data_IF_664525757095
#
_entry.id   IF_664525757095
#
_cell.length_a   1.000
_cell.length_b   1.000
_cell.length_c   1.000
_cell.angle_alpha   90.00
_cell.angle_beta   90.00
_cell.angle_gamma   90.00
#
_symmetry.space_group_name_H-M   'P 1'
#
loop_
_entity.id
_entity.type
_entity.pdbx_description
1 polymer ?
#
# COMPACT_ATOMS: atom_id res chain seq x y z
N UNK A 1 -4.11 44.41 -66.54
CA UNK A 1 -3.38 42.80 -66.67
C UNK A 1 -2.34 42.97 -64.62
N UNK A 2 -2.40 42.00 -64.22
CA UNK A 2 -2.04 42.42 -62.74
C UNK A 2 -0.65 41.54 -62.95
N UNK A 3 0.12 42.57 -62.23
CA UNK A 3 1.70 41.76 -61.23
C UNK A 3 1.48 40.55 -60.97
N UNK A 4 2.06 39.54 -60.66
CA UNK A 4 2.41 38.65 -59.50
C UNK A 4 2.98 39.08 -58.68
N UNK A 5 2.50 39.11 -57.02
CA UNK A 5 2.76 38.71 -55.97
C UNK A 5 3.82 37.50 -55.57
N UNK A 6 5.08 37.88 -55.73
CA UNK A 6 6.25 36.47 -55.13
C UNK A 6 6.02 36.43 -53.81
N UNK A 7 4.94 35.30 -52.83
CA UNK A 7 5.75 34.80 -52.03
C UNK A 7 6.91 34.53 -51.77
N UNK A 8 7.36 34.94 -50.07
CA UNK A 8 8.86 35.05 -50.14
C UNK A 8 8.50 33.78 -48.83
N UNK A 9 8.93 32.65 -48.82
CA UNK A 9 9.17 31.50 -47.79
C UNK A 9 9.84 31.76 -46.39
N UNK A 10 9.54 31.88 -45.44
CA UNK A 10 10.32 32.09 -44.50
C UNK A 10 11.46 30.83 -43.99
N UNK A 11 12.82 31.61 -44.16
CA UNK A 11 13.96 30.27 -43.63
C UNK A 11 13.76 30.24 -42.07
N UNK A 12 14.30 29.02 -41.85
CA UNK A 12 14.20 28.45 -40.24
C UNK A 12 15.24 29.02 -39.33
N UNK A 13 14.56 29.16 -38.09
CA UNK A 13 15.42 30.04 -37.08
C UNK A 13 16.40 28.87 -36.72
N UNK A 14 17.67 29.27 -36.72
CA UNK A 14 19.02 28.47 -36.25
C UNK A 14 18.67 28.48 -34.63
N UNK A 15 18.37 27.17 -34.40
CA UNK A 15 19.28 26.82 -33.11
C UNK A 15 19.32 27.91 -31.82
N UNK A 16 18.29 26.80 -30.45
CA UNK A 16 18.61 27.33 -29.01
C UNK A 16 18.78 25.28 -28.71
N UNK A 17 19.81 25.46 -27.85
CA UNK A 17 19.90 23.98 -27.43
C UNK A 17 18.83 24.11 -26.07
N UNK A 18 18.17 22.67 -26.47
CA UNK A 18 17.74 22.30 -25.49
C UNK A 18 18.41 21.52 -24.26
N UNK A 19 18.12 22.41 -23.33
CA UNK A 19 18.70 21.71 -21.87
C UNK A 19 17.79 20.46 -21.61
N UNK A 20 18.33 18.97 -21.95
CA UNK A 20 17.43 18.17 -21.64
C UNK A 20 17.54 18.28 -19.72
N UNK A 21 16.24 18.44 -19.41
CA UNK A 21 15.72 18.13 -18.12
C UNK A 21 16.10 16.45 -17.76
N UNK A 22 16.87 16.31 -16.79
CA UNK A 22 17.10 14.91 -16.39
C UNK A 22 15.92 14.12 -16.10
N UNK A 23 15.02 13.49 -16.71
CA UNK A 23 14.09 12.74 -16.11
C UNK A 23 14.90 11.79 -14.89
N UNK A 24 14.28 11.98 -13.96
CA UNK A 24 14.97 11.29 -12.67
C UNK A 24 14.17 9.71 -12.96
N UNK A 25 14.44 8.76 -13.90
CA UNK A 25 14.06 7.20 -13.87
C UNK A 25 14.93 6.79 -12.21
N UNK A 26 14.37 7.18 -11.20
CA UNK A 26 14.37 5.84 -10.06
C UNK A 26 13.76 5.13 -10.52
N UNK A 27 14.04 4.06 -11.13
CA UNK A 27 13.87 2.24 -11.11
C UNK A 27 14.60 2.00 -9.65
N UNK A 28 14.17 2.09 -8.64
CA UNK A 28 14.78 1.36 -7.78
C UNK A 28 15.12 0.39 -8.37
N UNK A 29 16.71 -0.29 -8.52
CA UNK A 29 17.02 -1.44 -8.97
C UNK A 29 16.69 -2.19 -7.60
N UNK A 30 15.78 -3.38 -7.55
CA UNK A 30 15.70 -4.13 -6.62
C UNK A 30 16.92 -4.87 -6.27
N UNK A 31 17.32 -5.10 -4.92
CA UNK A 31 18.71 -5.15 -4.59
C UNK A 31 18.78 -6.66 -4.73
N UNK A 32 19.63 -7.30 -6.30
CA UNK A 32 19.94 -8.56 -6.01
C UNK A 32 20.53 -9.65 -4.72
N UNK A 33 20.31 -8.77 -3.70
CA UNK A 33 20.55 -9.09 -2.51
C UNK A 33 19.58 -10.22 -2.10
N UNK A 34 18.08 -9.42 -2.61
CA UNK A 34 16.99 -10.09 -2.29
C UNK A 34 16.14 -11.17 -2.85
N UNK A 35 17.07 -12.00 -3.38
CA UNK A 35 16.51 -12.99 -4.62
C UNK A 35 17.44 -14.48 -3.69
N UNK A 36 17.78 -14.02 -2.56
CA UNK A 36 18.67 -15.57 -1.87
C UNK A 36 17.79 -15.96 -1.13
N UNK A 37 17.06 -15.23 -0.41
CA UNK A 37 16.12 -16.10 0.72
C UNK A 37 15.09 -16.59 0.28
N UNK A 38 14.31 -16.53 -0.85
CA UNK A 38 13.35 -17.06 -1.69
C UNK A 38 13.02 -18.20 -1.97
N UNK A 39 14.57 -19.02 -1.78
CA UNK A 39 15.20 -20.46 -2.32
C UNK A 39 14.25 -21.38 -1.61
N UNK A 40 14.25 -21.17 -0.65
CA UNK A 40 14.39 -22.37 0.65
C UNK A 40 13.03 -23.29 0.86
N UNK A 41 11.95 -22.63 0.39
CA UNK A 41 10.63 -23.02 0.58
C UNK A 41 9.82 -23.98 -0.74
N UNK A 42 10.39 -23.98 -2.02
CA UNK A 42 9.79 -24.60 -2.82
C UNK A 42 10.65 -25.56 -3.81
N UNK A 43 10.96 -26.69 -3.18
CA UNK A 43 11.46 -28.53 -3.32
C UNK A 43 10.12 -28.95 -2.84
N UNK A 44 9.52 -28.72 -4.20
CA UNK A 44 8.44 -30.11 -4.04
C UNK A 44 9.21 -30.89 -4.41
N UNK A 45 9.25 -32.17 -3.07
CA UNK A 45 10.27 -33.16 -2.75
C UNK A 45 8.62 -34.45 -3.79
N UNK A 46 8.81 -34.84 -5.07
CA UNK A 46 8.25 -35.44 -5.69
C UNK A 46 8.81 -36.81 -5.08
N UNK A 47 7.93 -37.25 -4.07
CA UNK A 47 7.68 -38.86 -3.82
C UNK A 47 7.46 -39.55 -4.97
N UNK A 48 8.53 -40.25 -5.17
CA UNK A 48 8.10 -41.71 -5.80
C UNK A 48 6.91 -42.43 -5.51
N UNK A 49 6.26 -43.00 -6.46
CA UNK A 49 5.07 -43.88 -6.36
C UNK A 49 5.28 -44.78 -5.51
N UNK A 50 4.86 -45.15 -4.34
CA UNK A 50 5.08 -46.64 -3.71
C UNK A 50 4.80 -47.58 -4.70
N UNK A 51 6.05 -48.65 -4.72
CA UNK A 51 6.09 -49.80 -5.37
C UNK A 51 5.28 -50.26 -4.90
N UNK A 52 4.54 -51.41 -5.58
CA UNK A 52 3.54 -52.20 -5.06
C UNK A 52 4.08 -53.42 -4.82
N UNK A 53 5.50 -53.76 -4.49
CA UNK A 53 6.11 -55.16 -4.25
C UNK A 53 5.78 -55.75 -3.03
N UNK A 54 5.20 -56.02 -2.79
CA UNK A 54 4.78 -57.27 -1.12
C UNK A 54 6.49 -57.72 -1.04
N UNK A 55 7.15 -57.39 -0.34
CA UNK A 55 8.26 -57.97 -0.20
C UNK A 55 8.89 -57.41 1.60
N UNK A 56 8.27 -57.06 2.26
CA UNK A 56 8.38 -56.68 4.10
C UNK A 56 9.28 -57.39 4.27
N UNK A 57 10.70 -56.33 4.43
CA UNK A 57 12.07 -56.93 5.48
C UNK A 57 11.73 -56.65 6.63
N UNK A 58 11.83 -58.22 7.42
CA UNK A 58 12.08 -57.76 8.41
C UNK A 58 13.25 -56.88 9.53
N UNK A 59 12.97 -55.69 9.10
CA UNK A 59 13.39 -54.69 10.32
C UNK A 59 12.76 -54.91 11.61
N UNK A 60 12.67 -56.41 11.96
CA UNK A 60 12.49 -56.04 13.69
C UNK A 60 13.67 -55.84 14.29
N UNK A 61 13.40 -54.46 15.07
CA UNK A 61 14.02 -54.60 16.58
C UNK A 61 15.64 -54.79 16.48
N UNK A 62 16.19 -53.57 15.54
CA UNK A 62 17.28 -52.61 16.36
C UNK A 62 16.89 -52.12 17.12
N UNK A 63 17.38 -52.18 18.09
CA UNK A 63 17.32 -52.32 19.53
C UNK A 63 17.62 -50.70 19.85
N UNK A 64 16.40 -49.49 20.52
CA UNK A 64 16.80 -48.58 20.88
C UNK A 64 17.79 -48.22 21.16
N UNK A 65 18.25 -47.05 20.09
CA UNK A 65 20.05 -46.93 20.97
C UNK A 65 20.00 -45.18 21.87
N UNK A 66 19.84 -45.97 23.13
CA UNK A 66 19.97 -44.73 24.29
C UNK A 66 20.78 -43.84 24.09
N UNK A 67 20.58 -42.58 23.21
CA UNK A 67 21.23 -41.52 23.40
C UNK A 67 21.63 -40.69 24.82
N UNK A 68 22.64 -41.11 25.34
CA UNK A 68 22.75 -40.12 26.44
C UNK A 68 22.69 -38.83 26.65
N UNK A 69 22.85 -38.17 27.51
CA UNK A 69 22.00 -36.63 27.55
C UNK A 69 23.73 -35.64 27.59
N UNK A 70 23.42 -34.84 26.19
CA UNK A 70 24.75 -33.89 25.68
C UNK A 70 24.73 -32.84 26.94
N UNK A 71 24.25 -32.23 27.98
CA UNK A 71 24.52 -31.44 28.76
C UNK A 71 25.20 -32.41 29.97
N UNK A 72 24.80 -33.38 30.67
CA UNK A 72 25.04 -33.33 31.98
C UNK A 72 25.90 -34.72 31.89
N UNK A 73 25.53 -35.64 30.63
CA UNK A 73 26.38 -36.92 30.53
C UNK A 73 25.62 -38.70 32.19
N UNK A 74 24.36 -37.62 32.93
CA UNK A 74 23.95 -38.63 34.06
C UNK A 74 22.76 -39.66 32.92
N UNK A 75 22.59 -39.27 32.40
CA UNK A 75 20.94 -40.05 32.28
C UNK A 75 20.54 -39.87 30.31
N UNK A 76 20.13 -40.71 29.81
CA UNK A 76 19.40 -41.39 28.83
C UNK A 76 18.34 -40.13 28.49
N UNK A 77 18.28 -40.03 27.59
CA UNK A 77 16.96 -38.98 27.49
C UNK A 77 15.51 -40.00 26.95
N UNK A 78 14.19 -39.33 27.37
CA UNK A 78 13.10 -39.73 27.49
C UNK A 78 12.01 -39.16 26.82
N UNK A 79 11.14 -39.69 25.97
CA UNK A 79 10.36 -39.20 25.60
C UNK A 79 9.34 -38.50 26.05
N UNK A 80 9.13 -36.98 26.24
CA UNK A 80 8.16 -36.54 26.64
C UNK A 80 7.31 -35.92 25.75
N UNK A 81 6.35 -34.91 26.50
CA UNK A 81 5.70 -33.98 25.40
C UNK A 81 6.00 -32.51 26.27
N UNK A 82 5.89 -31.39 25.87
CA UNK A 82 6.26 -29.90 25.90
C UNK A 82 5.62 -28.76 25.42
N UNK A 83 5.23 -27.72 26.02
CA UNK A 83 4.97 -26.37 25.41
C UNK A 83 5.43 -25.60 24.69
N UNK A 84 5.44 -25.01 24.11
CA UNK A 84 6.86 -23.99 23.48
C UNK A 84 5.70 -22.79 22.85
N UNK A 85 6.20 -21.92 23.22
CA UNK A 85 5.99 -20.22 22.62
C UNK A 85 6.80 -20.16 21.53
N UNK A 86 5.88 -19.76 20.74
CA UNK A 86 6.53 -19.37 19.57
C UNK A 86 5.76 -17.97 19.17
N UNK A 87 6.65 -16.72 18.85
CA UNK A 87 6.48 -15.39 18.48
C UNK A 87 6.03 -15.26 16.86
N UNK A 88 4.95 -15.14 16.78
CA UNK A 88 4.30 -14.61 15.05
C UNK A 88 3.90 -13.60 15.33
N UNK A 89 4.42 -12.20 14.34
CA UNK A 89 3.65 -10.98 14.22
C UNK A 89 4.00 -10.30 15.28
N UNK A 90 5.35 -10.59 16.09
CA UNK A 90 5.23 -9.76 17.69
C UNK A 90 4.43 -10.48 18.79
N UNK A 91 3.15 -10.96 18.23
CA UNK A 91 2.77 -12.21 19.50
C UNK A 91 3.05 -12.98 19.45
N UNK A 92 2.94 -13.48 21.33
CA UNK A 92 3.66 -14.57 21.74
C UNK A 92 1.98 -15.96 21.19
N UNK A 93 2.33 -17.19 20.92
CA UNK A 93 1.61 -17.69 20.48
C UNK A 93 2.37 -19.54 21.26
N UNK A 94 0.90 -20.09 22.37
CA UNK A 94 1.47 -21.59 22.53
C UNK A 94 1.41 -22.27 21.54
N UNK A 95 2.29 -23.45 21.52
CA UNK A 95 2.19 -24.65 21.10
C UNK A 95 2.18 -25.79 22.05
N UNK A 96 1.37 -26.42 22.22
CA UNK A 96 1.20 -27.39 23.14
C UNK A 96 1.50 -28.98 23.01
N UNK A 97 1.28 -29.86 23.27
CA UNK A 97 1.44 -31.34 22.89
C UNK A 97 2.41 -31.41 22.13
N UNK A 98 3.81 -30.96 22.63
CA UNK A 98 5.14 -30.71 21.44
C UNK A 98 5.53 -31.99 21.53
N UNK A 99 6.00 -33.26 20.88
CA UNK A 99 6.47 -34.72 21.52
C UNK A 99 8.15 -33.98 21.40
N UNK A 100 8.97 -34.45 22.29
CA UNK A 100 10.12 -34.19 23.14
C UNK A 100 10.98 -34.89 23.63
N UNK A 101 12.45 -34.98 23.63
CA UNK A 101 12.90 -35.98 24.32
C UNK A 101 13.78 -35.04 25.74
N UNK A 102 13.49 -35.35 26.68
CA UNK A 102 13.54 -34.84 27.86
C UNK A 102 14.68 -35.45 28.86
N UNK A 103 16.11 -35.18 29.69
CA UNK A 103 16.52 -35.86 30.09
C UNK A 103 16.19 -35.24 31.75
N UNK A 104 15.99 -36.81 32.51
CA UNK A 104 15.20 -36.73 34.02
C UNK A 104 16.55 -36.40 34.56
N UNK A 105 17.70 -35.98 34.77
CA UNK A 105 18.94 -35.62 35.83
C UNK A 105 18.87 -33.96 35.56
N UNK A 106 18.39 -33.44 34.32
CA UNK A 106 19.03 -32.15 34.23
C UNK A 106 17.72 -31.08 34.01
N UNK A 107 16.90 -31.98 32.95
CA UNK A 107 15.62 -31.16 32.36
C UNK A 107 16.20 -30.73 31.04
N UNK A 108 17.37 -30.84 30.39
CA UNK A 108 17.16 -31.28 28.83
C UNK A 108 16.53 -31.23 28.11
N UNK A 109 15.58 -30.49 27.04
CA UNK A 109 14.81 -30.55 25.96
C UNK A 109 15.24 -31.06 25.06
N UNK A 110 15.47 -31.54 24.05
CA UNK A 110 15.64 -31.70 22.50
C UNK A 110 14.71 -32.45 21.87
N UNK A 111 14.73 -32.07 20.92
CA UNK A 111 13.75 -32.60 19.24
C UNK A 111 14.61 -33.08 18.23
N UNK A 112 13.89 -34.20 18.15
CA UNK A 112 14.60 -34.98 16.61
C UNK A 112 14.33 -34.02 15.39
N UNK A 113 14.54 -34.65 14.28
CA UNK A 113 14.58 -33.78 13.13
C UNK A 113 13.55 -33.99 12.67
N UNK A 114 12.67 -34.99 12.64
CA UNK A 114 10.92 -35.34 12.77
C UNK A 114 10.00 -34.30 13.88
N UNK A 115 10.29 -34.60 14.95
CA UNK A 115 9.62 -33.53 16.16
C UNK A 115 9.17 -31.94 15.41
N UNK A 116 10.95 -31.45 15.38
CA UNK A 116 11.43 -30.01 14.48
C UNK A 116 10.41 -30.05 13.55
N UNK A 117 10.24 -30.89 12.38
CA UNK A 117 9.46 -30.22 11.25
C UNK A 117 7.79 -30.45 11.74
N UNK A 118 7.43 -31.53 12.49
CA UNK A 118 6.63 -31.12 13.42
C UNK A 118 6.13 -29.95 14.00
N UNK A 119 6.75 -29.35 14.74
CA UNK A 119 6.70 -27.72 15.17
C UNK A 119 6.61 -26.58 14.20
N UNK A 120 7.10 -26.78 13.45
CA UNK A 120 7.62 -25.74 12.19
C UNK A 120 5.88 -26.22 11.16
N UNK A 121 5.54 -27.08 11.27
CA UNK A 121 4.76 -26.98 10.57
C UNK A 121 3.25 -26.81 11.20
N UNK A 122 3.23 -26.54 12.67
CA UNK A 122 2.16 -26.63 13.73
C UNK A 122 2.52 -24.96 13.84
N UNK A 123 3.77 -24.24 13.79
CA UNK A 123 3.91 -23.08 13.48
C UNK A 123 3.36 -21.94 12.20
N UNK A 124 3.88 -23.34 11.22
CA UNK A 124 3.63 -21.73 9.69
C UNK A 124 2.14 -22.50 9.59
N UNK A 125 1.37 -23.43 10.32
CA UNK A 125 -0.46 -23.45 10.44
C UNK A 125 -1.26 -22.68 10.89
N UNK A 126 -0.19 -22.07 12.01
CA UNK A 126 -0.83 -20.65 13.08
C UNK A 126 -0.38 -19.38 12.21
N UNK A 127 0.43 -19.31 11.44
CA UNK A 127 1.34 -18.47 10.81
C UNK A 127 0.21 -17.77 9.83
N UNK A 128 -0.51 -19.20 8.70
CA UNK A 128 -1.42 -19.14 7.85
C UNK A 128 -2.77 -18.76 8.34
N UNK A 129 -2.89 -19.40 9.58
CA UNK A 129 -3.94 -19.14 9.96
C UNK A 129 -4.69 -17.75 10.27
N UNK A 130 -3.50 -16.99 10.93
CA UNK A 130 -3.39 -15.64 11.46
C UNK A 130 -3.62 -14.81 10.15
N UNK A 131 -3.03 -14.42 9.35
CA UNK A 131 -3.36 -13.90 7.70
C UNK A 131 -4.33 -14.21 6.99
N UNK A 132 -5.34 -13.62 6.39
CA UNK A 132 -6.34 -13.32 5.57
C UNK A 132 -5.67 -13.49 4.45
N UNK A 133 -6.52 -14.52 3.68
CA UNK A 133 -6.19 -14.43 2.29
C UNK A 133 -6.65 -13.32 1.62
N UNK A 134 -5.63 -13.05 0.79
CA UNK A 134 -6.12 -11.89 -0.18
C UNK A 134 -7.41 -11.74 -1.18
N UNK A 135 -7.66 -10.62 -1.42
CA UNK A 135 -8.87 -11.28 -2.03
C UNK A 135 -8.16 -10.46 -3.74
N UNK A 136 -9.19 -10.74 -4.54
CA UNK A 136 -8.50 -10.38 -5.79
C UNK A 136 -8.11 -9.21 -6.19
N UNK A 137 -9.14 -8.00 -5.90
CA UNK A 137 -8.89 -6.48 -5.70
C UNK A 137 -7.27 -6.18 -4.65
N UNK A 138 -7.18 -7.13 -3.46
CA UNK A 138 -5.84 -6.72 -3.10
C UNK A 138 -4.67 -7.14 -3.79
N UNK A 139 -4.60 -8.37 -4.89
CA UNK A 139 -3.80 -8.89 -5.19
C UNK A 139 -3.86 -7.74 -6.40
N UNK A 140 -4.46 -7.33 -7.46
CA UNK A 140 -4.70 -5.92 -8.08
C UNK A 140 -3.92 -4.72 -7.52
N UNK A 141 -4.10 -4.73 -6.52
CA UNK A 141 -3.35 -3.28 -5.04
C UNK A 141 -1.91 -3.34 -5.52
N UNK A 142 -1.45 -4.56 -4.60
CA UNK A 142 -0.16 -5.24 -4.70
C UNK A 142 0.46 -4.94 -5.79
N UNK A 143 -0.03 -5.17 -6.77
CA UNK A 143 0.97 -5.34 -8.56
C UNK A 143 0.86 -3.65 -8.94
N UNK A 144 -0.35 -2.95 -8.85
CA UNK A 144 -0.61 -1.28 -8.92
C UNK A 144 0.51 -0.48 -8.56
N UNK A 145 0.46 -0.64 -6.86
CA UNK A 145 1.19 -0.11 -6.28
C UNK A 145 3.00 -0.46 -7.04
N UNK A 146 3.08 -1.51 -6.69
CA UNK A 146 4.20 -1.97 -7.63
C UNK A 146 4.66 -1.44 -8.86
N UNK A 147 3.88 -0.58 -9.57
CA UNK A 147 3.79 -0.66 -10.98
C UNK A 147 4.81 -1.57 -11.53
N UNK A 148 4.07 -2.67 -11.41
CA UNK A 148 4.67 -3.87 -11.88
C UNK A 148 3.71 -4.46 -13.07
N UNK A 149 4.13 -5.03 -14.42
CA UNK A 149 2.94 -6.20 -15.23
C UNK A 149 2.96 -6.98 -14.79
N UNK A 150 1.67 -7.79 -15.45
CA UNK A 150 1.70 -9.04 -14.92
C UNK A 150 2.54 -10.22 -14.83
N UNK A 151 3.32 -10.28 -15.98
CA UNK A 151 5.19 -10.66 -16.42
C UNK A 151 5.60 -10.76 -14.97
N UNK A 152 6.13 -9.39 -14.42
CA UNK A 152 6.87 -8.66 -14.10
C UNK A 152 6.50 -9.36 -12.55
N UNK A 153 5.34 -9.36 -12.03
CA UNK A 153 4.98 -10.04 -10.65
C UNK A 153 5.08 -11.57 -11.03
N UNK A 154 4.85 -12.15 -11.84
CA UNK A 154 5.00 -13.60 -11.86
C UNK A 154 6.73 -13.90 -11.72
N UNK A 155 7.13 -13.59 -12.56
CA UNK A 155 8.56 -13.60 -12.52
C UNK A 155 9.63 -13.42 -11.23
N UNK A 156 8.96 -11.97 -10.65
CA UNK A 156 9.46 -11.79 -9.20
C UNK A 156 9.07 -13.06 -8.32
N UNK A 157 7.78 -13.69 -8.07
CA UNK A 157 7.50 -14.55 -7.30
C UNK A 157 7.65 -15.97 -7.95
N UNK A 158 8.02 -15.55 -9.10
CA UNK A 158 8.27 -16.82 -9.53
C UNK A 158 7.31 -18.42 -9.38
N UNK A 159 6.42 -17.36 -9.69
CA UNK A 159 5.04 -18.39 -10.35
C UNK A 159 4.45 -18.37 -11.36
N UNK A 160 3.60 -19.60 -12.17
CA UNK A 160 3.06 -19.60 -13.59
C UNK A 160 2.32 -18.59 -13.83
N UNK A 161 3.02 -17.96 -15.14
CA UNK A 161 2.56 -16.35 -15.53
C UNK A 161 1.29 -16.54 -15.89
N UNK A 162 0.35 -17.38 -15.34
CA UNK A 162 -1.06 -17.26 -15.78
C UNK A 162 -1.93 -17.03 -14.34
N UNK A 163 -0.98 -17.76 -13.43
CA UNK A 163 -1.76 -17.96 -12.01
C UNK A 163 -1.81 -16.86 -11.15
N UNK A 164 -0.87 -15.92 -11.56
CA UNK A 164 -1.53 -14.32 -10.50
C UNK A 164 -2.40 -14.02 -11.50
N UNK A 165 -2.96 -13.76 -12.41
CA UNK A 165 -4.10 -13.36 -13.30
C UNK A 165 -5.09 -13.71 -13.11
N UNK A 166 -4.82 -15.22 -12.82
CA UNK A 166 -6.33 -16.29 -12.36
C UNK A 166 -6.38 -15.30 -10.68
N UNK A 167 -5.84 -15.24 -9.95
CA UNK A 167 -6.65 -15.01 -8.40
C UNK A 167 -6.77 -13.52 -8.46
N UNK A 168 -6.08 -12.45 -9.80
CA UNK A 168 -6.83 -11.06 -9.86
C UNK A 168 -8.10 -10.92 -10.17
N UNK A 169 -8.15 -12.28 -11.25
CA UNK A 169 -9.51 -12.12 -12.01
C UNK A 169 -10.84 -12.81 -11.28
N UNK A 170 -9.95 -13.64 -9.59
CA UNK A 170 -11.27 -14.30 -8.71
C UNK A 170 -11.39 -15.91 -9.11
N UNK A 171 -10.88 -16.19 -10.65
CA UNK A 171 -11.56 -17.17 -11.31
C UNK A 171 -10.78 -18.24 -10.34
N UNK A 172 -9.85 -18.28 -9.42
CA UNK A 172 -9.28 -19.24 -8.58
C UNK A 172 -8.88 -18.44 -6.74
N UNK A 173 -9.02 -18.91 -6.46
CA UNK A 173 -8.49 -18.25 -4.32
C UNK A 173 -6.88 -18.66 -4.53
N UNK A 174 -6.12 -17.76 -3.93
CA UNK A 174 -4.74 -18.23 -3.69
C UNK A 174 -4.78 -18.98 -2.46
N UNK A 175 -4.05 -19.79 -2.79
CA UNK A 175 -3.69 -21.15 -1.49
C UNK A 175 -2.81 -19.96 -0.51
N UNK A 176 -3.24 -21.06 0.98
CA UNK A 176 -2.47 -20.09 1.89
C UNK A 176 -0.85 -20.16 2.09
N UNK A 177 -0.10 -20.81 0.93
CA UNK A 177 1.03 -21.15 0.88
C UNK A 177 1.74 -19.80 -0.01
N UNK A 178 1.10 -19.42 -1.06
CA UNK A 178 1.72 -18.49 -1.83
C UNK A 178 0.80 -17.05 -1.11
N UNK A 179 -0.44 -17.29 -0.27
CA UNK A 179 -0.70 -15.86 0.24
C UNK A 179 0.31 -15.73 1.00
N UNK A 180 0.70 -16.65 2.10
CA UNK A 180 2.50 -16.55 2.77
C UNK A 180 3.32 -15.09 1.68
N UNK A 181 3.38 -16.01 1.02
CA UNK A 181 4.84 -15.65 0.15
C UNK A 181 4.43 -14.12 -0.46
N UNK A 182 3.05 -13.49 -0.77
CA UNK A 182 3.26 -12.32 -1.23
C UNK A 182 2.65 -11.05 -0.14
N UNK A 183 2.46 -11.50 1.06
CA UNK A 183 2.63 -10.95 2.50
C UNK A 183 3.76 -10.87 3.05
N UNK A 184 4.64 -12.07 3.21
CA UNK A 184 6.38 -11.60 2.98
C UNK A 184 6.53 -10.20 2.12
N UNK A 185 6.10 -10.71 0.62
CA UNK A 185 6.65 -9.73 0.00
C UNK A 185 6.03 -8.36 0.09
N UNK A 186 4.81 -7.91 0.52
CA UNK A 186 4.06 -6.55 0.76
C UNK A 186 4.82 -6.33 2.03
N UNK A 187 5.33 -6.93 3.25
CA UNK A 187 6.30 -6.61 4.29
C UNK A 187 7.19 -5.71 3.93
N UNK A 188 8.01 -6.09 2.58
CA UNK A 188 9.06 -5.86 2.10
C UNK A 188 8.82 -4.38 1.09
N UNK A 189 7.92 -4.06 1.16
CA UNK A 189 6.99 -3.02 0.25
C UNK A 189 6.43 -1.71 1.22
N UNK A 190 6.85 -0.95 1.90
CA UNK A 190 6.19 0.19 2.79
C UNK A 190 4.98 0.52 1.67
N UNK A 191 5.22 0.54 0.97
CA UNK A 191 3.93 1.57 -0.23
C UNK A 191 3.13 0.91 -0.27
N UNK A 192 2.69 -1.01 -0.66
CA UNK A 192 2.00 -1.68 -0.40
C UNK A 192 1.61 -2.01 1.04
N UNK A 193 2.38 -2.32 2.27
CA UNK A 193 1.28 -1.83 3.50
C UNK A 193 0.44 -0.60 3.24
N UNK A 194 0.91 -0.01 3.06
CA UNK A 194 0.10 1.59 3.26
C UNK A 194 -0.87 1.23 2.46
N UNK A 195 -0.85 1.20 1.19
CA UNK A 195 -2.13 0.85 0.68
C UNK A 195 -2.92 -0.90 1.16
N UNK A 196 -2.76 -1.51 1.99
CA UNK A 196 -3.25 -2.52 1.62
C UNK A 196 -3.55 -2.90 3.40
N UNK A 197 -2.91 -2.93 4.46
CA UNK A 197 -3.51 -2.54 5.63
C UNK A 197 -3.96 -1.22 6.23
N UNK A 198 -5.24 -1.27 6.80
CA UNK A 198 -5.54 0.14 7.25
C UNK A 198 -4.81 0.73 8.41
N UNK A 199 -4.58 -0.17 9.66
CA UNK A 199 -3.44 0.29 10.29
C UNK A 199 -2.72 1.32 9.88
N UNK A 200 -1.49 0.69 8.70
CA UNK A 200 -0.70 1.44 9.15
C UNK A 200 -1.05 2.28 7.49
N UNK A 201 -1.93 2.54 7.20
CA UNK A 201 -2.90 4.08 6.54
C UNK A 201 -2.88 4.65 7.13
N UNK A 202 -3.48 4.29 8.36
CA UNK A 202 -3.80 5.64 10.02
C UNK A 202 -2.46 6.18 9.87
N UNK A 203 -1.43 5.21 10.16
CA UNK A 203 -0.55 5.55 11.10
C UNK A 203 0.35 6.19 10.10
N UNK A 204 0.66 6.38 8.56
CA UNK A 204 1.65 7.00 7.59
C UNK A 204 0.56 7.98 7.49
N UNK A 205 -0.89 8.40 7.38
CA UNK A 205 -1.61 9.77 7.17
C UNK A 205 -1.00 10.47 8.24
N UNK A 206 -1.09 9.93 9.28
CA UNK A 206 -1.49 10.68 10.48
C UNK A 206 0.35 11.42 10.88
N UNK A 207 1.55 10.60 10.68
CA UNK A 207 2.57 10.93 10.13
C UNK A 207 2.82 12.27 9.17
N UNK A 208 1.46 12.01 8.32
CA UNK A 208 2.53 13.36 7.06
C UNK A 208 0.85 14.19 7.21
N UNK A 209 0.23 14.25 8.33
CA UNK A 209 -0.64 15.14 9.07
C UNK A 209 0.06 16.47 10.01
N UNK A 210 1.41 15.67 11.03
CA UNK A 210 1.79 16.01 11.85
C UNK A 210 3.12 17.43 10.63
N UNK A 211 3.24 16.77 9.85
CA UNK A 211 4.35 18.08 8.79
C UNK A 211 3.36 19.11 7.62
N UNK A 212 2.11 18.38 7.34
CA UNK A 212 1.02 19.34 6.26
C UNK A 212 0.48 20.21 7.57
N UNK A 213 -0.26 19.84 8.31
CA UNK A 213 -1.09 20.74 8.77
C UNK A 213 -0.61 21.98 9.97
N UNK A 214 0.59 22.08 10.11
CA UNK A 214 1.59 23.75 10.07
C UNK A 214 1.52 24.15 9.21
N UNK A 215 1.28 24.09 7.64
CA UNK A 215 0.85 24.77 7.03
C UNK A 215 0.21 25.26 5.72
N UNK A 216 0.23 26.71 5.22
CA UNK A 216 -0.87 27.30 4.72
C UNK A 216 -1.15 26.00 3.11
N UNK A 217 -2.06 25.77 3.04
CA UNK A 217 -2.28 24.79 2.21
C UNK A 217 -3.68 24.81 1.88
N UNK A 218 -4.28 24.64 0.57
CA UNK A 218 -5.45 24.54 0.17
C UNK A 218 -5.86 22.96 0.58
N UNK A 219 -7.21 22.98 0.87
CA UNK A 219 -7.86 21.27 0.61
C UNK A 219 -7.65 20.92 -0.43
N UNK A 220 -7.68 20.98 -1.57
CA UNK A 220 -7.05 20.27 -2.35
C UNK A 220 -5.58 19.77 -3.15
N UNK A 221 -4.42 20.80 -2.38
CA UNK A 221 -3.48 20.43 -2.15
C UNK A 221 -3.25 19.70 -0.94
N UNK A 222 -3.49 19.88 0.26
CA UNK A 222 -3.63 18.82 0.86
C UNK A 222 -3.43 17.48 0.57
N UNK A 223 -4.87 16.97 -0.04
CA UNK A 223 -4.86 15.88 -0.73
C UNK A 223 -4.03 15.52 -1.08
N UNK A 224 -3.57 15.90 -2.11
CA UNK A 224 -2.61 15.76 -3.35
C UNK A 224 -1.20 15.32 -2.58
N UNK A 225 -0.93 16.10 -1.28
CA UNK A 225 0.72 16.07 -0.34
C UNK A 225 0.45 14.89 -0.03
N UNK A 226 -0.29 14.17 0.85
CA UNK A 226 -0.61 13.37 1.33
C UNK A 226 -0.50 12.35 0.67
N UNK A 227 -1.53 12.04 -0.38
CA UNK A 227 -1.57 11.01 -1.58
C UNK A 227 0.10 10.62 -1.54
N UNK A 228 0.47 12.18 -2.24
CA UNK A 228 2.19 11.74 -2.91
C UNK A 228 3.09 11.44 -1.82
N UNK A 229 2.97 12.01 -0.19
CA UNK A 229 3.90 11.38 0.60
C UNK A 229 3.58 10.32 1.27
N UNK A 230 2.39 9.88 1.03
CA UNK A 230 1.86 8.20 1.67
C UNK A 230 2.12 7.10 0.63
N UNK A 231 2.22 7.70 -0.84
CA UNK A 231 2.30 6.84 -1.66
C UNK A 231 0.82 5.98 -2.15
N UNK A 232 -0.28 6.68 -1.57
CA UNK A 232 -1.63 6.03 -1.63
C UNK A 232 -1.65 5.82 -3.23
N UNK A 233 -2.08 4.58 -3.77
CA UNK A 233 -3.26 4.94 -5.07
C UNK A 233 -4.08 5.88 -5.19
N UNK A 234 -4.74 6.64 -5.50
CA UNK A 234 -5.58 7.41 -6.10
C UNK A 234 -7.52 6.32 -6.68
N UNK A 235 -6.81 5.86 -6.86
CA UNK A 235 -8.24 4.73 -7.38
C UNK A 235 -8.55 3.77 -5.68
N UNK A 236 -7.49 3.68 -4.79
CA UNK A 236 -8.09 3.26 -3.28
C UNK A 236 -8.84 4.39 -2.59
N UNK A 237 -8.01 5.24 -2.69
CA UNK A 237 -8.87 6.54 -1.62
C UNK A 237 -10.20 6.80 -2.56
N UNK A 238 -10.61 6.43 -4.13
CA UNK A 238 -11.33 6.96 -4.57
C UNK A 238 -12.67 5.54 -4.31
N UNK A 239 -12.43 4.76 -4.44
CA UNK A 239 -13.07 3.45 -3.62
C UNK A 239 -13.33 3.66 -1.85
N UNK A 240 -12.43 4.14 -1.49
CA UNK A 240 -12.76 3.95 0.18
C UNK A 240 -13.72 5.09 0.43
N UNK A 241 -13.31 6.66 -0.27
CA UNK A 241 -14.71 7.17 -0.50
C UNK A 241 -15.77 7.17 -0.95
N UNK A 242 -15.96 6.28 -1.96
CA UNK A 242 -17.18 5.97 -2.83
C UNK A 242 -17.30 6.91 -3.89
N UNK A 243 -16.03 7.83 -4.15
CA UNK A 243 -15.89 8.84 -5.00
C UNK A 243 -15.96 8.54 -6.62
N UNK A 244 -15.83 9.22 -7.95
CA UNK A 244 -15.60 8.73 -8.98
C UNK A 244 -13.72 9.18 -8.78
N UNK A 245 -13.39 9.01 -10.01
CA UNK A 245 -12.05 9.53 -9.97
C UNK A 245 -11.80 10.72 -10.50
N UNK A 246 -12.54 11.41 -11.40
CA UNK A 246 -13.20 12.91 -11.84
C UNK A 246 -13.34 13.94 -10.67
N UNK A 247 -14.12 13.48 -9.49
CA UNK A 247 -14.62 13.99 -9.13
C UNK A 247 -13.77 14.34 -7.75
N UNK A 248 -12.00 13.29 -7.50
CA UNK A 248 -11.68 13.63 -6.40
C UNK A 248 -10.45 14.43 -7.24
N UNK A 249 -10.23 13.93 -8.60
CA UNK A 249 -9.14 15.17 -9.02
C UNK A 249 -9.61 17.19 -9.77
N UNK A 250 -11.01 16.93 -9.33
CA UNK A 250 -11.64 18.51 -9.36
C UNK A 250 -11.18 18.78 -8.13
N UNK A 251 -11.34 18.06 -6.83
CA UNK A 251 -11.52 18.53 -5.51
C UNK A 251 -10.03 18.72 -5.63
N UNK A 252 -8.54 17.94 -5.99
CA UNK A 252 -7.62 18.18 -5.43
C UNK A 252 -7.57 19.38 -6.43
N UNK A 253 -7.80 19.85 -7.64
CA UNK A 253 -7.31 21.08 -8.20
C UNK A 253 -8.20 22.35 -8.22
N UNK A 254 -8.79 21.74 -7.12
CA UNK A 254 -9.94 23.24 -6.32
C UNK A 254 -11.04 23.80 -7.60
N UNK A 255 -11.10 23.12 -8.13
CA UNK A 255 -12.23 23.10 -9.19
C UNK A 255 -13.73 23.74 -8.68
N UNK A 256 -14.17 23.21 -7.53
CA UNK A 256 -15.32 23.79 -6.34
C UNK A 256 -15.07 24.66 -5.76
N UNK A 257 -15.87 25.55 -5.51
CA UNK A 257 -15.97 26.12 -4.12
C UNK A 257 -16.26 25.42 -3.01
N UNK A 258 -15.90 25.13 -1.90
CA UNK A 258 -15.62 24.36 -0.88
C UNK A 258 -17.53 23.86 -0.79
N UNK A 259 -17.98 24.84 -0.77
CA UNK A 259 -19.45 24.41 -0.52
C UNK A 259 -20.53 23.59 -1.81
N UNK A 260 -19.60 23.48 -2.69
CA UNK A 260 -20.35 23.07 -3.96
C UNK A 260 -20.09 21.04 -3.70
N UNK A 261 -19.12 21.07 -3.00
CA UNK A 261 -18.72 20.12 -2.27
C UNK A 261 -19.76 18.90 -1.51
N UNK A 262 -20.21 18.11 -1.74
CA UNK A 262 -21.15 17.30 -0.97
C UNK A 262 -21.35 17.15 0.38
N UNK A 263 -21.80 17.33 1.80
CA UNK A 263 -21.15 17.50 2.75
C UNK A 263 -20.72 16.17 3.14
N UNK A 264 -21.52 15.07 2.71
CA UNK A 264 -21.13 13.77 3.31
C UNK A 264 -19.61 13.50 2.35
N UNK A 265 -19.45 13.32 1.31
CA UNK A 265 -17.76 13.47 0.52
C UNK A 265 -16.83 14.26 1.56
N UNK A 266 -16.80 15.44 1.78
CA UNK A 266 -16.52 16.35 2.59
C UNK A 266 -15.85 15.54 4.01
N UNK A 267 -17.16 14.79 4.86
CA UNK A 267 -17.32 13.87 5.92
C UNK A 267 -16.23 12.84 5.91
N UNK A 268 -16.39 11.87 4.64
CA UNK A 268 -16.24 11.01 4.10
C UNK A 268 -14.54 10.96 4.18
N UNK A 269 -13.82 12.30 3.19
CA UNK A 269 -12.61 12.45 3.50
C UNK A 269 -12.19 13.33 4.16
N UNK A 270 -12.53 13.75 5.51
CA UNK A 270 -12.35 13.89 6.54
C UNK A 270 -12.04 12.49 7.77
N UNK A 271 -12.92 11.69 7.28
CA UNK A 271 -12.68 10.77 7.80
C UNK A 271 -11.45 9.52 7.59
N UNK A 272 -11.36 9.14 6.20
CA UNK A 272 -10.19 8.93 5.70
C UNK A 272 -8.87 9.34 5.88
N UNK A 273 -8.69 10.53 6.12
CA UNK A 273 -7.58 11.38 6.40
C UNK A 273 -7.64 12.28 7.64
N UNK A 274 -8.49 11.14 8.64
CA UNK A 274 -7.82 11.91 10.09
C UNK A 274 -8.09 13.34 10.37
N UNK A 275 -8.76 14.40 9.60
CA UNK A 275 -8.99 15.49 9.89
C UNK A 275 -9.88 15.61 11.17
N UNK A 276 -9.23 16.99 12.04
CA UNK A 276 -10.20 17.72 12.60
C UNK A 276 -10.98 18.52 12.01
N UNK A 277 -12.08 19.20 12.43
CA UNK A 277 -13.33 19.71 11.81
C UNK A 277 -12.49 21.97 11.61
N UNK A 278 -11.65 22.03 12.76
CA UNK A 278 -10.43 23.14 12.88
C UNK A 278 -9.74 23.10 11.71
N UNK A 279 -8.70 22.05 11.73
CA UNK A 279 -7.69 21.85 10.27
C UNK A 279 -8.56 22.11 8.88
N UNK A 280 -10.04 21.15 8.71
CA UNK A 280 -10.82 21.35 7.94
C UNK A 280 -11.13 23.08 7.55
N UNK A 281 -11.81 23.41 8.57
CA UNK A 281 -12.15 24.88 8.24
C UNK A 281 -10.99 25.65 7.53
N UNK A 282 -9.86 25.59 8.30
CA UNK A 282 -8.65 26.28 7.90
C UNK A 282 -8.34 26.00 5.74
N UNK A 283 -8.19 24.38 5.51
CA UNK A 283 -8.20 24.17 4.53
C UNK A 283 -9.07 24.60 3.33
N UNK A 284 -10.29 24.67 3.90
CA UNK A 284 -11.21 24.78 2.73
C UNK A 284 -11.13 26.54 2.90
N UNK A 285 -10.82 26.98 3.59
CA UNK A 285 -11.02 29.18 3.61
C UNK A 285 -9.93 29.36 2.95
N UNK A 286 -8.58 28.23 2.77
CA UNK A 286 -7.42 28.31 1.74
C UNK A 286 -8.12 28.20 0.63
N UNK A 287 -9.02 27.26 0.13
CA UNK A 287 -9.57 26.83 -1.03
C UNK A 287 -10.15 27.89 -1.58
N UNK A 288 -10.60 28.39 -0.66
CA UNK A 288 -11.81 29.46 -1.31
C UNK A 288 -11.36 30.63 -1.37
N UNK A 289 -9.75 31.31 -0.94
CA UNK A 289 -9.24 32.04 -1.64
C UNK A 289 -8.77 31.98 -2.71
N UNK A 290 -7.69 30.57 -2.98
CA UNK A 290 -7.12 30.41 -4.68
C UNK A 290 -8.46 30.30 -5.03
N UNK A 291 -10.08 30.12 -5.09
CA UNK A 291 -10.88 29.65 -6.07
C UNK A 291 -11.22 31.52 -6.32
N UNK A 292 -11.25 32.19 -5.31
CA UNK A 292 -11.23 33.65 -5.48
C UNK A 292 -10.78 34.24 -6.94
N UNK A 293 -9.26 34.20 -6.30
CA UNK A 293 -8.13 34.32 -6.75
C UNK A 293 -8.15 34.10 -8.74
N UNK A 294 -8.55 33.20 -8.85
CA UNK A 294 -8.88 32.03 -10.06
C UNK A 294 -9.72 32.69 -11.21
N UNK A 295 -10.74 33.38 -9.73
CA UNK A 295 -12.15 34.14 -10.67
C UNK A 295 -11.65 34.97 -11.23
N UNK A 296 -10.66 35.99 -10.21
CA UNK A 296 -10.35 36.99 -10.49
C UNK A 296 -9.36 37.45 -11.36
N UNK A 297 -8.75 36.26 -11.85
CA UNK A 297 -7.64 36.16 -12.65
C UNK A 297 -7.98 36.22 -14.17
N UNK A 298 -7.46 37.62 -15.03
CA UNK A 298 -7.66 37.11 -16.23
C UNK A 298 -6.71 36.28 -16.82
N UNK A 299 -6.32 34.67 -16.42
CA UNK A 299 -5.36 33.90 -17.08
C UNK A 299 -5.04 34.15 -18.12
N UNK A 300 -4.24 35.19 -18.95
CA UNK A 300 -3.22 35.07 -20.36
C UNK A 300 -2.24 34.16 -20.21
N UNK A 301 -2.93 32.72 -20.81
CA UNK A 301 -2.18 31.57 -20.83
C UNK A 301 -1.34 31.73 -22.09
N UNK A 302 0.03 31.81 -22.17
CA UNK A 302 0.78 31.36 -23.13
C UNK A 302 -0.06 30.13 -23.79
N UNK A 303 0.24 30.17 -24.97
CA UNK A 303 -0.53 29.14 -26.02
C UNK A 303 -0.06 28.02 -25.24
N UNK A 304 -0.51 26.82 -24.82
CA UNK A 304 -0.15 25.43 -24.67
C UNK A 304 -0.45 24.70 -25.68
N UNK A 305 0.56 23.99 -26.17
CA UNK A 305 0.55 23.04 -27.64
C UNK A 305 -0.44 21.76 -27.27
N UNK A 306 -0.24 21.31 -26.46
CA UNK A 306 -1.24 19.94 -25.89
C UNK A 306 -2.85 20.65 -25.39
N UNK A 307 -3.23 20.06 -26.63
CA UNK A 307 -5.08 19.91 -26.34
C UNK A 307 -6.11 19.20 -26.22
N UNK A 308 -4.89 18.03 -25.11
CA UNK A 308 -5.74 16.43 -24.99
C UNK A 308 -6.28 17.14 -23.42
N UNK A 309 -6.79 16.01 -22.74
CA UNK A 309 -7.42 15.97 -21.74
C UNK A 309 -6.65 16.12 -20.47
N UNK A 310 -5.68 15.39 -20.92
CA UNK A 310 -4.53 15.12 -19.92
C UNK A 310 -3.39 16.91 -19.61
N UNK A 311 -3.44 16.93 -21.07
CA UNK A 311 -2.95 18.59 -20.69
C UNK A 311 -3.63 19.52 -20.25
N UNK A 312 -5.12 19.79 -20.59
CA UNK A 312 -6.17 20.91 -19.32
C UNK A 312 -5.79 20.33 -18.06
N UNK A 313 -5.95 19.14 -17.41
CA UNK A 313 -5.47 18.97 -16.25
C UNK A 313 -4.22 19.12 -16.13
N UNK A 314 -3.42 18.87 -16.33
CA UNK A 314 -1.61 19.63 -16.04
C UNK A 314 -1.74 21.06 -16.05
N UNK A 315 -2.30 21.69 -16.79
CA UNK A 315 -2.41 22.80 -17.19
C UNK A 315 -3.51 23.69 -15.93
N UNK A 316 -4.26 23.21 -15.39
CA UNK A 316 -5.00 23.30 -14.09
C UNK A 316 -4.15 23.75 -12.89
N UNK A 317 -3.68 22.30 -12.72
CA UNK A 317 -2.71 21.85 -11.50
C UNK A 317 -1.47 23.04 -11.54
N UNK A 318 -0.87 23.40 -12.46
CA UNK A 318 0.04 24.26 -12.45
C UNK A 318 -0.60 25.86 -12.49
N UNK A 319 -1.41 26.48 -12.75
CA UNK A 319 -2.06 27.45 -12.31
C UNK A 319 -2.18 27.41 -11.10
N UNK A 320 -3.18 26.17 -9.98
CA UNK A 320 -3.42 26.08 -9.22
C UNK A 320 -2.31 26.18 -8.24
N UNK A 321 -1.10 25.16 -8.49
CA UNK A 321 0.07 26.07 -7.80
C UNK A 321 0.58 26.70 -7.76
N UNK A 322 0.31 28.18 -8.38
CA UNK A 322 0.97 29.25 -8.91
C UNK A 322 -0.06 30.29 -7.90
N UNK A 323 -1.20 29.45 -8.08
CA UNK A 323 -2.27 30.56 -7.02
C UNK A 323 -2.11 30.50 -5.62
N UNK A 324 -1.90 28.99 -4.92
CA UNK A 324 -1.15 28.44 -3.73
C UNK A 324 -0.02 28.92 -3.71
N UNK A 325 0.84 29.10 -3.78
CA UNK A 325 2.34 30.08 -3.31
C UNK A 325 2.19 31.37 -3.37
N UNK A 326 1.58 31.96 -4.26
CA UNK A 326 1.15 33.51 -4.34
C UNK A 326 -0.19 33.48 -2.88
N UNK A 327 -1.05 32.87 -2.58
CA UNK A 327 -1.51 33.03 -1.24
C UNK A 327 -0.64 32.84 -0.41
N UNK A 328 0.07 31.97 -0.18
CA UNK A 328 0.86 32.14 1.01
C UNK A 328 1.94 33.06 1.20
N UNK A 329 2.27 33.93 0.36
CA UNK A 329 2.87 34.96 0.40
C UNK A 329 2.28 36.47 0.84
N UNK A 330 1.16 36.15 0.01
CA UNK A 330 0.31 37.50 0.64
C UNK A 330 -0.16 37.69 2.01
N UNK A 331 -0.28 36.59 2.88
CA UNK A 331 -0.38 36.39 3.97
C UNK A 331 -1.88 36.57 4.31
N UNK A 332 -2.20 36.23 5.86
CA UNK A 332 -3.55 36.77 6.02
C UNK A 332 -4.52 38.14 5.78
N UNK A 333 -3.91 38.98 5.63
CA UNK A 333 -4.02 40.16 5.37
C UNK A 333 -4.97 40.74 4.56
N UNK A 334 -5.80 39.80 3.73
CA UNK A 334 -7.37 40.32 3.14
C UNK A 334 -8.29 39.94 3.63
N UNK A 335 -9.20 40.48 3.71
CA UNK A 335 -10.91 39.79 3.81
C UNK A 335 -11.06 39.06 3.45
N UNK A 336 -10.94 37.39 4.02
CA UNK A 336 -10.72 36.48 3.51
C UNK A 336 -12.38 36.00 3.61
N UNK A 337 -13.05 35.76 2.27
CA UNK A 337 -14.38 35.34 2.56
C UNK A 337 -14.07 33.75 2.68
N UNK A 338 -15.49 33.67 4.08
CA UNK A 338 -14.96 32.51 5.40
C UNK A 338 -16.00 31.23 4.36
N UNK A 339 -15.80 29.89 4.67
CA UNK A 339 -16.82 29.30 4.45
C UNK A 339 -17.92 28.99 5.89
N UNK A 340 -19.06 28.86 5.23
CA UNK A 340 -20.19 29.06 5.89
C UNK A 340 -20.21 27.96 7.07
N UNK A 341 -20.57 28.75 8.25
CA UNK A 341 -20.81 27.79 9.27
C UNK A 341 -21.68 27.06 9.13
N UNK A 342 -22.68 26.83 8.33
CA UNK A 342 -23.85 25.98 8.25
C UNK A 342 -23.17 24.95 7.30
N UNK A 343 -22.59 25.30 6.62
CA UNK A 343 -22.15 24.21 5.53
C UNK A 343 -20.76 22.89 6.88
N UNK A 344 -19.91 23.70 7.46
CA UNK A 344 -19.57 23.00 8.65
C UNK A 344 -20.05 22.02 9.57
N UNK A 345 -21.51 22.92 10.12
CA UNK A 345 -22.72 22.15 10.99
C UNK A 345 -23.00 20.81 9.88
N UNK A 346 -23.22 20.71 8.96
CA UNK A 346 -23.70 19.90 8.05
C UNK A 346 -22.22 18.43 7.46
N UNK A 347 -21.22 19.07 7.67
CA UNK A 347 -20.17 17.93 7.60
C UNK A 347 -20.10 16.86 9.15
N UNK A 348 -20.06 18.47 9.80
CA UNK A 348 -20.22 17.37 11.39
C UNK A 348 -21.49 16.60 11.40
N UNK A 349 -22.45 17.04 11.43
CA UNK A 349 -23.52 16.12 11.06
C UNK A 349 -23.88 14.98 10.75
N UNK A 350 -22.95 15.13 9.51
CA UNK A 350 -22.53 13.37 8.07
C UNK A 350 -21.74 13.22 9.08
N UNK A 351 -20.53 13.35 9.71
CA UNK A 351 -19.35 12.39 10.56
C UNK A 351 -19.68 11.72 11.56
N UNK A 352 -21.05 12.43 12.46
CA UNK A 352 -21.35 11.91 13.30
C UNK A 352 -22.40 10.52 13.50
N UNK A 353 -22.93 10.73 12.19
CA UNK A 353 -23.95 9.99 11.73
C UNK A 353 -23.19 8.71 11.09
N UNK A 354 -21.91 8.82 10.69
CA UNK A 354 -21.37 7.97 10.66
C UNK A 354 -20.66 7.08 11.45
N UNK A 355 -20.12 7.98 12.57
CA UNK A 355 -19.61 6.97 14.03
C UNK A 355 -20.75 6.53 14.29
N UNK A 356 -21.97 6.73 14.68
CA UNK A 356 -23.37 5.94 14.48
C UNK A 356 -23.79 4.69 14.42
N UNK A 357 -23.61 4.80 12.94
CA UNK A 357 -23.41 3.93 11.62
C UNK A 357 -22.42 2.66 11.50
N UNK A 358 -21.30 3.10 11.92
CA UNK A 358 -19.92 2.06 12.19
C UNK A 358 -19.84 1.47 13.79
N UNK A 359 -20.29 1.75 14.46
CA UNK A 359 -20.50 1.27 16.08
C UNK A 359 -21.19 0.11 16.40
N UNK A 360 -21.99 -0.54 15.19
CA UNK A 360 -23.12 -1.98 15.49
C UNK A 360 -22.49 -2.61 14.40
N UNK A 361 -21.26 -2.48 14.05
CA UNK A 361 -20.66 -3.71 13.44
C UNK A 361 -19.28 -4.34 14.73
#
# INVERSE_FOLDING_TARGET
>A
MPTPLKRQCPQPARGRAIRTIPIMSSMARVPKELLFTARCAATIIRRPAPSSNGNSPRYAQIGAWKMICTNCFNADYQTATTELTVTINGEPHLLHDLPCETCPACGEITFTHEQSLGIDKQRVALEFGLKPLLAPEQLKTVRRVLNMKLEEICDLLQIGRNTYGRWERGEVAITPSMNLLVHTFIEKFPDAKVNLIPSERVAAISKANSSLLGQYLSFGEYIREVISTTKLLPDLVCASLEIEPVTLTRIENNDFAPEQISPDITARIVQFFGLTLDNLKRLLNATLTIVSMKNSANVVHARSTSYDAKGTAAQSRSVNMMLEKLAQKRGESAQQKLVSDDYLAKVQAALDARRQAGGAR
#
